data_IF_843427554135
#
_entry.id   IF_843427554135
#
_cell.length_a   1.000
_cell.length_b   1.000
_cell.length_c   1.000
_cell.angle_alpha   90.00
_cell.angle_beta   90.00
_cell.angle_gamma   90.00
#
_symmetry.space_group_name_H-M   'P 1'
#
loop_
_entity.id
_entity.type
_entity.pdbx_description
1 polymer ?
#
# COMPACT_ATOMS: atom_id res chain seq x y z
N UNK A 1 -15.00 -5.81 15.94
CA UNK A 1 -14.49 -6.85 15.82
C UNK A 1 -13.97 -6.96 14.57
N UNK A 2 -14.70 -6.48 13.61
CA UNK A 2 -14.60 -6.44 11.81
C UNK A 2 -13.17 -5.32 11.38
N UNK A 3 -12.91 -4.01 12.05
CA UNK A 3 -12.61 -3.34 12.37
C UNK A 3 -10.72 -3.53 12.26
N UNK A 4 -10.60 -4.27 13.93
CA UNK A 4 -9.64 -5.36 14.36
C UNK A 4 -9.27 -6.28 13.33
N UNK A 5 -10.05 -7.26 12.46
CA UNK A 5 -9.73 -8.04 11.42
C UNK A 5 -8.88 -7.34 10.76
N UNK A 6 -9.52 -6.29 9.82
CA UNK A 6 -8.80 -5.59 8.76
C UNK A 6 -7.33 -5.19 8.96
N UNK A 7 -7.31 -4.87 10.16
CA UNK A 7 -6.25 -3.89 10.70
C UNK A 7 -5.16 -5.23 10.75
N UNK A 8 -5.13 -6.37 11.36
CA UNK A 8 -4.55 -7.69 11.39
C UNK A 8 -4.18 -8.08 10.09
N UNK A 9 -5.07 -7.98 9.13
CA UNK A 9 -5.25 -8.76 7.65
C UNK A 9 -3.82 -7.50 7.40
N UNK A 10 -3.94 -6.41 7.29
CA UNK A 10 -3.10 -5.25 6.33
C UNK A 10 -1.78 -5.24 7.01
N UNK A 11 -1.74 -5.14 8.62
CA UNK A 11 -0.66 -5.19 9.08
C UNK A 11 0.27 -6.53 8.61
N UNK A 12 -0.34 -7.96 8.28
CA UNK A 12 0.33 -9.19 7.83
C UNK A 12 0.59 -8.98 6.50
N UNK A 13 -0.28 -8.26 5.55
CA UNK A 13 -0.02 -7.97 4.10
C UNK A 13 1.40 -7.31 4.00
N UNK A 14 1.52 -6.11 4.65
CA UNK A 14 2.23 -4.86 4.87
C UNK A 14 3.45 -5.37 5.17
N UNK A 15 3.29 -5.45 6.36
CA UNK A 15 5.01 -5.90 7.40
C UNK A 15 5.44 -7.41 6.48
N UNK A 16 4.52 -8.46 5.43
CA UNK A 16 5.27 -9.39 5.05
C UNK A 16 5.96 -9.10 3.79
N UNK A 17 5.36 -7.83 2.99
CA UNK A 17 6.03 -6.75 2.02
C UNK A 17 7.06 -6.43 2.31
N UNK A 18 6.84 -5.57 3.52
CA UNK A 18 8.50 -4.75 3.93
C UNK A 18 9.24 -5.85 4.16
N UNK A 19 9.02 -6.92 4.54
CA UNK A 19 10.42 -8.33 5.29
C UNK A 19 10.81 -8.66 3.57
N UNK A 20 9.86 -8.65 2.89
CA UNK A 20 10.30 -9.20 1.64
C UNK A 20 11.15 -8.70 0.50
N UNK A 21 10.81 -7.28 0.81
CA UNK A 21 12.04 -6.01 0.65
C UNK A 21 13.25 -6.12 0.86
N UNK A 22 13.01 -5.98 2.19
CA UNK A 22 14.41 -6.41 3.38
C UNK A 22 15.07 -7.44 3.06
N UNK A 23 14.22 -8.54 2.77
CA UNK A 23 15.17 -9.94 2.32
C UNK A 23 16.12 -10.15 1.39
N UNK A 24 15.52 -9.30 -0.13
CA UNK A 24 16.09 -8.64 -1.11
C UNK A 24 16.69 -8.02 -1.45
N UNK A 25 16.95 -7.03 -0.75
CA UNK A 25 17.90 -6.03 -0.16
C UNK A 25 18.93 -7.03 -0.01
N UNK A 26 19.06 -7.20 1.56
CA UNK A 26 19.94 -7.85 2.01
C UNK A 26 20.68 -9.00 1.41
N UNK A 27 19.97 -9.85 0.45
CA UNK A 27 20.56 -10.68 0.07
C UNK A 27 21.04 -10.32 -1.75
N UNK A 28 21.39 -8.48 -1.40
CA UNK A 28 21.42 -8.29 -2.89
C UNK A 28 21.35 -8.86 -4.07
N UNK A 29 19.62 -8.92 -4.26
CA UNK A 29 18.77 -9.12 -5.50
C UNK A 29 18.56 -7.83 -6.38
N UNK A 30 18.56 -8.21 -7.80
CA UNK A 30 18.34 -6.82 -8.75
C UNK A 30 16.61 -7.24 -8.90
N UNK A 31 16.07 -6.00 -8.68
CA UNK A 31 14.75 -6.30 -8.40
C UNK A 31 13.85 -5.41 -9.86
N UNK A 32 14.83 -4.98 -10.54
CA UNK A 32 14.63 -3.83 -11.29
C UNK A 32 15.00 -4.23 -13.18
N UNK A 33 14.81 -4.28 -14.27
CA UNK A 33 14.65 -4.61 -15.43
C UNK A 33 16.23 -3.87 -16.40
N UNK A 34 17.03 -4.93 -16.78
CA UNK A 34 18.49 -3.92 -17.34
C UNK A 34 18.47 -2.59 -17.60
N UNK A 35 17.59 -2.07 -18.09
CA UNK A 35 17.61 -0.20 -18.26
C UNK A 35 17.38 0.62 -17.40
N UNK A 36 17.23 -0.16 -16.38
CA UNK A 36 16.99 0.86 -15.02
C UNK A 36 17.96 0.13 -13.84
N UNK A 37 18.93 -0.85 -14.03
CA UNK A 37 19.87 -1.24 -12.98
C UNK A 37 20.44 0.00 -12.24
N UNK A 38 21.22 0.63 -12.16
CA UNK A 38 21.86 2.27 -11.66
C UNK A 38 20.91 2.49 -10.77
N UNK A 39 19.26 2.38 -11.35
CA UNK A 39 18.30 2.63 -10.07
C UNK A 39 17.90 1.80 -9.48
N UNK A 40 18.69 0.61 -8.92
CA UNK A 40 17.74 -0.42 -7.90
C UNK A 40 17.69 -0.53 -6.44
N UNK A 41 18.63 0.06 -6.27
CA UNK A 41 18.81 0.89 -5.26
C UNK A 41 17.71 1.84 -4.43
N UNK A 42 17.43 2.83 -5.58
CA UNK A 42 16.30 3.88 -5.90
C UNK A 42 14.97 3.19 -5.31
N UNK A 43 14.76 1.87 -6.45
CA UNK A 43 13.38 1.14 -6.76
C UNK A 43 13.14 0.44 -5.02
N UNK A 44 14.19 -0.02 -4.22
CA UNK A 44 13.84 -0.38 -3.22
C UNK A 44 13.65 0.32 -2.04
N UNK A 45 14.18 1.58 -2.08
CA UNK A 45 13.79 2.90 -1.35
C UNK A 45 12.54 2.99 -1.23
N UNK A 46 12.09 3.34 -3.02
CA UNK A 46 10.72 3.82 -3.04
C UNK A 46 9.72 2.79 -2.20
N UNK A 47 9.87 1.08 -2.55
CA UNK A 47 9.00 0.15 -2.10
C UNK A 47 9.10 0.15 -0.48
N UNK A 48 10.47 0.42 -0.44
CA UNK A 48 10.39 0.69 1.32
C UNK A 48 9.51 1.50 1.93
N UNK A 49 9.52 2.40 1.21
CA UNK A 49 8.88 4.21 2.02
C UNK A 49 7.14 3.73 1.89
N UNK A 50 6.72 3.07 0.60
CA UNK A 50 5.16 3.19 0.33
C UNK A 50 5.05 1.39 1.14
N UNK A 51 5.30 0.25 1.29
CA UNK A 51 5.36 -0.53 2.50
C UNK A 51 4.90 -0.01 3.58
N UNK A 52 6.36 1.15 4.49
CA UNK A 52 6.07 1.35 5.95
C UNK A 52 4.85 2.39 5.72
N UNK A 53 4.42 3.11 4.86
CA UNK A 53 3.84 3.88 4.70
C UNK A 53 1.84 3.46 4.95
N UNK A 54 1.74 2.15 3.95
CA UNK A 54 0.74 1.13 4.18
C UNK A 54 0.76 0.76 5.89
N UNK A 55 1.57 -0.08 6.46
CA UNK A 55 2.07 -0.18 7.58
C UNK A 55 1.51 0.19 8.98
N UNK A 56 1.88 1.36 8.73
CA UNK A 56 1.58 2.84 9.23
C UNK A 56 -0.10 3.25 9.63
N UNK A 57 -0.12 3.72 8.53
CA UNK A 57 -1.20 3.87 7.54
C UNK A 57 -3.00 3.21 8.45
N UNK A 58 -2.69 1.45 8.06
CA UNK A 58 -3.56 0.85 7.79
C UNK A 58 -3.25 -0.51 8.98
N UNK A 59 -1.96 -0.21 9.84
CA UNK A 59 -2.06 -1.51 10.72
C UNK A 59 -2.10 -0.77 12.07
N UNK A 60 -0.70 0.25 12.71
CA UNK A 60 -0.79 1.07 13.94
C UNK A 60 -1.45 2.01 14.03
N UNK A 61 -2.03 2.97 12.98
CA UNK A 61 -2.90 4.15 13.70
C UNK A 61 -3.59 4.40 12.65
N UNK A 62 -4.54 3.11 12.53
CA UNK A 62 -6.00 3.90 11.14
C UNK A 62 -6.66 5.38 11.61
N UNK A 63 -5.63 6.32 11.18
CA UNK A 63 -6.55 7.70 11.09
C UNK A 63 -7.19 7.31 9.94
N UNK A 64 -8.41 8.04 10.31
CA UNK A 64 -9.63 7.99 9.16
C UNK A 64 -9.20 9.37 8.39
N UNK A 65 -8.51 8.62 7.21
CA UNK A 65 -7.74 10.05 6.19
C UNK A 65 -9.10 9.87 5.76
N UNK A 66 -9.45 11.19 5.48
CA UNK A 66 -9.99 12.21 4.67
C UNK A 66 -8.59 12.54 3.64
N UNK A 67 -7.13 11.75 3.77
CA UNK A 67 -6.48 11.61 2.45
C UNK A 67 -7.07 10.69 1.26
N UNK A 68 -7.05 11.90 0.38
CA UNK A 68 -7.97 11.87 -0.74
C UNK A 68 -7.95 10.22 -1.43
N UNK A 69 -9.19 10.00 -1.55
CA UNK A 69 -9.31 8.19 -2.41
C UNK A 69 -8.70 8.82 -3.60
N UNK A 70 -8.47 9.66 -4.28
CA UNK A 70 -7.38 10.38 -5.47
C UNK A 70 -6.29 9.50 -4.93
N UNK A 71 -5.65 9.81 -4.21
CA UNK A 71 -3.68 9.58 -3.75
C UNK A 71 -3.55 8.03 -3.62
N UNK A 72 -4.74 7.40 -3.09
CA UNK A 72 -4.37 6.11 -3.09
C UNK A 72 -4.75 5.51 -4.08
N UNK A 73 -5.51 6.18 -5.01
CA UNK A 73 -5.89 5.49 -6.26
C UNK A 73 -4.40 5.93 -7.22
N UNK A 74 -4.38 6.72 -7.55
CA UNK A 74 -2.54 7.13 -8.27
C UNK A 74 -1.40 6.52 -7.54
N UNK A 75 -1.41 6.43 -6.35
CA UNK A 75 -0.25 5.18 -6.32
C UNK A 75 -0.47 4.54 -6.25
N UNK A 76 -1.86 3.44 -6.03
CA UNK A 76 -2.16 2.20 -6.65
C UNK A 76 -1.50 1.81 -8.17
N UNK A 77 -2.15 2.66 -9.00
CA UNK A 77 -2.38 2.87 -10.84
C UNK A 77 -0.48 2.89 -10.74
N UNK A 78 0.35 3.81 -10.29
CA UNK A 78 1.71 4.13 -10.26
C UNK A 78 2.43 2.57 -10.06
N UNK A 79 2.26 2.10 -8.88
CA UNK A 79 2.49 0.97 -8.29
C UNK A 79 2.18 0.09 -9.41
N UNK A 80 0.86 -0.13 -10.25
CA UNK A 80 1.20 -1.45 -11.22
C UNK A 80 1.85 -0.84 -12.70
N UNK A 81 1.98 0.38 -13.18
CA UNK A 81 2.42 0.59 -13.99
C UNK A 81 4.28 0.70 -13.51
N UNK A 82 4.59 0.77 -12.50
CA UNK A 82 6.19 0.43 -12.12
C UNK A 82 6.57 -0.81 -11.91
N UNK A 83 5.29 -1.86 -11.33
CA UNK A 83 5.57 -3.50 -11.63
C UNK A 83 6.08 -4.22 -12.69
N UNK A 84 4.57 -3.37 -13.93
CA UNK A 84 5.37 -4.00 -15.29
C UNK A 84 6.19 -3.52 -15.79
N UNK A 85 6.33 -2.38 -15.71
CA UNK A 85 7.80 -1.40 -16.36
C UNK A 85 9.29 -1.46 -16.54
N UNK A 86 8.51 -1.73 -15.00
CA UNK A 86 10.30 -1.62 -14.30
C UNK A 86 11.18 -2.55 -13.34
N UNK A 87 10.22 -3.17 -12.69
CA UNK A 87 10.29 -4.46 -12.07
C UNK A 87 10.11 -5.61 -13.32
N UNK A 88 11.56 -6.54 -11.83
CA UNK A 88 11.45 -7.87 -12.89
C UNK A 88 10.90 -9.19 -11.62
N UNK A 89 10.01 -10.10 -12.67
CA UNK A 89 10.38 -12.09 -12.18
C UNK A 89 11.23 -12.26 -12.52
N UNK A 90 12.29 -13.00 -11.74
CA UNK A 90 13.14 -13.66 -11.89
C UNK A 90 12.82 -15.18 -11.17
N UNK A 91 12.72 -16.27 -11.83
CA UNK A 91 12.03 -17.66 -11.43
C UNK A 91 13.74 -18.25 -10.73
N UNK A 92 14.51 -18.12 -11.20
CA UNK A 92 15.61 -18.93 -10.96
C UNK A 92 15.99 -18.19 -9.55
N UNK A 93 16.44 -17.10 -9.52
CA UNK A 93 16.87 -16.12 -7.89
C UNK A 93 15.32 -16.34 -7.08
N UNK A 94 14.01 -16.89 -7.16
CA UNK A 94 12.73 -16.68 -6.52
C UNK A 94 12.22 -15.25 -6.37
N UNK A 95 12.75 -14.18 -6.89
CA UNK A 95 12.18 -13.02 -7.37
C UNK A 95 11.13 -12.85 -8.02
N UNK A 96 9.57 -12.30 -7.16
CA UNK A 96 8.39 -12.39 -7.59
C UNK A 96 8.13 -10.77 -7.29
N UNK A 97 9.02 -9.92 -7.43
CA UNK A 97 8.34 -8.24 -6.88
C UNK A 97 7.41 -7.59 -8.06
N UNK A 98 7.32 -7.89 -9.31
CA UNK A 98 6.61 -7.21 -10.10
C UNK A 98 5.12 -7.52 -9.80
N UNK A 99 4.82 -8.95 -9.66
CA UNK A 99 3.75 -9.35 -9.51
C UNK A 99 3.29 -9.11 -8.20
N UNK A 100 4.11 -9.12 -7.38
CA UNK A 100 3.47 -8.37 -5.65
C UNK A 100 3.42 -7.22 -5.93
N UNK A 101 4.06 -6.39 -6.35
CA UNK A 101 3.62 -4.72 -6.42
C UNK A 101 2.13 -4.50 -7.03
N UNK A 102 2.32 -5.35 -8.34
CA UNK A 102 1.12 -5.08 -9.18
C UNK A 102 -0.22 -5.67 -8.31
N UNK A 103 -0.16 -6.60 -7.77
CA UNK A 103 -1.04 -7.20 -6.66
C UNK A 103 -1.14 -5.83 -5.65
N UNK A 104 -0.24 -5.44 -5.44
CA UNK A 104 -0.74 -4.35 -4.44
C UNK A 104 -0.99 -3.29 -4.65
N UNK A 105 -0.88 -2.97 -5.77
CA UNK A 105 -0.86 -1.45 -6.61
C UNK A 105 -2.75 -1.65 -6.24
N UNK A 106 -2.58 -3.19 -7.42
CA UNK A 106 -4.29 -3.44 -7.80
C UNK A 106 -5.32 -3.06 -6.47
N UNK A 107 -4.47 -3.38 -5.44
CA UNK A 107 -5.67 -3.95 -4.12
C UNK A 107 -5.80 -2.58 -3.72
N UNK A 108 -4.62 -1.57 -3.38
CA UNK A 108 -4.69 0.05 -3.27
C UNK A 108 -6.26 0.56 -4.16
N UNK A 109 -6.11 0.16 -5.10
CA UNK A 109 -6.81 0.95 -5.92
C UNK A 109 -8.45 0.44 -6.07
N UNK A 110 -8.53 -0.46 -5.58
CA UNK A 110 -9.79 -1.41 -4.89
C UNK A 110 -10.40 -0.52 -3.77
N UNK A 111 -8.89 -0.51 -2.62
CA UNK A 111 -9.20 0.35 -1.39
C UNK A 111 -10.00 1.55 -1.69
N UNK A 112 -9.30 2.54 -2.29
CA UNK A 112 -9.17 3.60 -2.48
C UNK A 112 -11.15 3.86 -3.07
N UNK A 113 -11.12 2.69 -4.62
CA UNK A 113 -13.01 3.04 -4.89
C UNK A 113 -14.15 2.31 -3.37
N UNK A 114 -13.64 1.46 -2.83
CA UNK A 114 -14.33 0.95 -1.82
C UNK A 114 -13.74 1.46 -0.27
N UNK A 115 -15.56 2.35 0.29
CA UNK A 115 -15.22 2.88 1.53
C UNK A 115 -15.10 1.37 2.74
N UNK A 116 -13.82 0.93 2.41
CA UNK A 116 -13.59 -0.12 3.32
C UNK A 116 -13.12 0.06 4.20
N UNK A 117 -12.27 1.32 4.36
CA UNK A 117 -12.01 2.13 5.70
C UNK A 117 -12.79 2.43 6.75
N UNK A 118 -14.44 3.14 5.80
CA UNK A 118 -14.91 3.90 7.15
C UNK A 118 -15.43 3.25 8.09
N UNK A 119 -14.58 3.84 9.21
CA UNK A 119 -15.28 3.02 10.45
C UNK A 119 -16.63 3.43 10.86
N UNK A 120 -17.54 2.68 11.65
CA UNK A 120 -18.76 3.26 11.92
C UNK A 120 -18.58 4.15 12.45
N UNK A 121 -17.51 4.58 13.37
CA UNK A 121 -17.43 5.78 14.53
C UNK A 121 -17.13 7.26 13.65
N UNK A 122 -16.08 7.08 12.80
CA UNK A 122 -16.29 8.55 11.63
C UNK A 122 -17.55 8.72 10.48
N UNK A 123 -18.66 7.67 10.87
CA UNK A 123 -19.51 7.77 9.97
C UNK A 123 -20.11 8.65 10.64
N UNK A 124 -20.57 8.12 11.56
CA UNK A 124 -21.06 8.82 12.95
C UNK A 124 -20.67 10.47 13.34
N UNK A 125 -19.06 10.73 13.82
CA UNK A 125 -18.78 11.91 13.57
C UNK A 125 -19.45 12.91 12.58
N UNK A 126 -19.11 12.25 11.14
CA UNK A 126 -19.91 13.21 10.11
C UNK A 126 -21.04 13.37 10.15
N UNK A 127 -22.00 12.32 11.04
CA UNK A 127 -23.54 12.46 10.34
C UNK A 127 -23.82 14.08 11.84
N UNK A 128 -23.33 13.42 13.11
CA UNK A 128 -23.40 14.68 14.53
C UNK A 128 -22.93 16.31 13.67
N UNK A 129 -21.61 15.78 13.07
CA UNK A 129 -21.01 17.51 12.62
C UNK A 129 -22.18 17.86 11.68
N UNK A 130 -23.05 17.23 10.93
CA UNK A 130 -24.10 17.69 10.07
C UNK A 130 -25.51 18.09 10.63
N UNK A 131 -25.81 17.76 12.10
CA UNK A 131 -26.32 17.96 13.13
C UNK A 131 -26.53 19.04 13.24
N UNK A 132 -25.61 19.67 13.87
CA UNK A 132 -25.19 20.71 14.34
C UNK A 132 -25.12 22.00 13.13
N UNK A 133 -25.13 22.10 12.24
CA UNK A 133 -25.48 23.23 11.59
C UNK A 133 -27.01 22.93 10.62
N UNK A 134 -27.98 22.46 11.18
CA UNK A 134 -28.86 22.70 11.25
C UNK A 134 -29.45 23.02 12.47
N UNK A 135 -29.22 22.88 13.92
CA UNK A 135 -29.68 23.54 14.92
C UNK A 135 -29.15 25.14 14.93
N UNK A 136 -28.75 25.80 14.09
CA UNK A 136 -27.78 27.39 13.87
C UNK A 136 -28.60 28.02 13.13
#
# INVERSE_FOLDING_TARGET
>A
MKDLLKRISIGIISGGFIGYIAYLFFSSKIIVSEGFLEFNTLYYSILAIVGIYLFVLFAIHPIYMKINKVSLFVLGIALVLIGDSVLINNIESYVYISDLVKILGSFLVVLAWTNFFVSAKAKKEKEESKLEIIEV
#
